data_IF_482352385057
#
_entry.id   IF_482352385057
#
_cell.length_a   1.000
_cell.length_b   1.000
_cell.length_c   1.000
_cell.angle_alpha   90.00
_cell.angle_beta   90.00
_cell.angle_gamma   90.00
#
_symmetry.space_group_name_H-M   'P 1'
#
loop_
_entity.id
_entity.type
_entity.pdbx_description
1 polymer ?
#
# COMPACT_ATOMS: atom_id res chain seq x y z
N UNK A 1 -24.30 -21.03 -7.87
CA UNK A 1 -23.46 -21.50 -6.98
C UNK A 1 -22.75 -20.57 -5.74
N UNK A 2 -21.96 -19.67 -6.38
CA UNK A 2 -21.37 -18.46 -5.89
C UNK A 2 -22.28 -17.90 -4.75
N UNK A 3 -23.33 -17.79 -5.37
CA UNK A 3 -24.20 -16.69 -4.44
C UNK A 3 -24.80 -17.46 -3.83
N UNK A 4 -25.50 -18.73 -3.88
CA UNK A 4 -25.91 -19.93 -3.13
C UNK A 4 -24.97 -19.45 -1.52
N UNK A 5 -23.88 -20.08 -1.76
CA UNK A 5 -22.87 -20.37 -0.82
C UNK A 5 -22.83 -18.73 -0.01
N UNK A 6 -22.83 -17.72 -1.02
CA UNK A 6 -22.60 -16.26 0.02
C UNK A 6 -23.31 -16.18 0.82
N UNK A 7 -24.94 -16.18 0.23
CA UNK A 7 -26.15 -16.73 1.32
C UNK A 7 -25.83 -17.52 2.58
N UNK A 8 -25.18 -18.53 2.31
CA UNK A 8 -25.10 -19.91 2.87
C UNK A 8 -24.41 -19.50 4.46
N UNK A 9 -23.27 -18.75 3.92
CA UNK A 9 -21.98 -18.30 4.77
C UNK A 9 -22.33 -16.97 5.72
N UNK A 10 -23.52 -16.07 4.90
CA UNK A 10 -23.92 -15.03 6.01
C UNK A 10 -24.83 -15.41 6.96
N UNK A 11 -25.60 -16.34 6.50
CA UNK A 11 -26.56 -17.10 7.10
C UNK A 11 -25.89 -17.56 8.66
N UNK A 12 -25.11 -18.34 8.48
CA UNK A 12 -24.30 -19.30 9.30
C UNK A 12 -23.44 -18.01 10.43
N UNK A 13 -22.96 -16.93 9.59
CA UNK A 13 -22.24 -16.27 10.35
C UNK A 13 -23.10 -15.44 11.97
N UNK A 14 -24.70 -14.96 10.85
CA UNK A 14 -25.55 -14.79 11.98
C UNK A 14 -26.04 -14.84 13.05
N UNK A 15 -26.19 -16.71 12.58
CA UNK A 15 -26.61 -17.86 13.31
C UNK A 15 -25.24 -17.99 14.57
N UNK A 16 -24.39 -17.48 14.06
CA UNK A 16 -22.81 -17.92 15.34
C UNK A 16 -22.91 -16.28 15.94
N UNK A 17 -23.48 -15.40 15.56
CA UNK A 17 -23.12 -14.28 16.15
C UNK A 17 -21.97 -13.63 16.23
N UNK A 18 -21.00 -13.70 14.91
CA UNK A 18 -19.80 -13.07 14.80
C UNK A 18 -20.11 -12.94 13.33
N UNK A 19 -18.90 -12.06 13.31
CA UNK A 19 -18.54 -11.34 11.69
C UNK A 19 -17.18 -11.60 11.42
N UNK A 20 -16.70 -11.59 10.03
CA UNK A 20 -15.07 -11.59 9.66
C UNK A 20 -14.97 -10.05 9.23
N UNK A 21 -13.64 -10.06 8.69
CA UNK A 21 -13.26 -8.64 8.74
C UNK A 21 -13.84 -7.78 7.33
N UNK A 22 -14.10 -8.76 6.53
CA UNK A 22 -14.59 -7.72 5.83
C UNK A 22 -16.07 -7.76 5.76
N UNK A 23 -16.81 -8.03 6.86
CA UNK A 23 -18.26 -7.59 7.09
C UNK A 23 -18.04 -6.41 8.04
N UNK A 24 -16.40 -6.26 8.85
CA UNK A 24 -16.50 -4.97 9.55
C UNK A 24 -16.26 -3.70 8.54
N UNK A 25 -15.02 -3.77 7.58
CA UNK A 25 -15.34 -3.08 6.34
C UNK A 25 -16.50 -2.85 5.89
N UNK A 26 -17.26 -3.22 5.54
CA UNK A 26 -18.13 -2.85 4.92
C UNK A 26 -19.32 -2.22 5.99
N UNK A 27 -19.60 -2.86 6.96
CA UNK A 27 -20.13 -2.48 7.90
C UNK A 27 -20.13 -0.74 8.42
N UNK A 28 -18.45 -0.75 8.02
CA UNK A 28 -18.30 0.69 8.88
C UNK A 28 -18.42 1.87 7.29
N UNK A 29 -18.52 1.27 6.09
CA UNK A 29 -18.46 2.00 5.00
C UNK A 29 -20.20 2.16 5.39
N UNK A 30 -21.16 1.60 5.49
CA UNK A 30 -22.38 1.58 5.67
C UNK A 30 -22.99 2.18 6.04
N UNK A 31 -22.18 2.38 7.82
CA UNK A 31 -22.41 3.76 8.74
C UNK A 31 -21.85 4.60 8.80
N UNK A 32 -21.34 4.87 7.41
CA UNK A 32 -20.16 6.50 6.88
C UNK A 32 -20.43 6.95 6.15
N UNK A 33 -20.94 6.31 5.33
CA UNK A 33 -21.33 6.32 4.15
C UNK A 33 -23.20 6.08 3.26
N UNK A 34 -23.54 6.90 2.79
CA UNK A 34 -24.84 6.62 2.21
C UNK A 34 -24.87 5.62 0.92
N UNK A 35 -25.95 5.33 0.77
CA UNK A 35 -26.00 4.65 -0.85
C UNK A 35 -25.78 5.31 -1.90
N UNK A 36 -26.06 6.78 -1.94
CA UNK A 36 -25.76 8.10 -2.69
C UNK A 36 -23.77 8.50 -2.49
N UNK A 37 -22.78 7.72 -1.63
CA UNK A 37 -21.53 7.85 -1.51
C UNK A 37 -21.63 9.17 -0.68
N UNK A 38 -22.58 9.89 -0.43
CA UNK A 38 -22.54 11.27 0.71
C UNK A 38 -21.79 10.82 1.94
N UNK A 39 -21.43 11.69 3.07
CA UNK A 39 -21.12 11.55 4.09
C UNK A 39 -22.56 11.37 4.87
N UNK A 40 -22.69 10.42 5.86
CA UNK A 40 -24.11 10.17 6.86
C UNK A 40 -23.55 11.00 7.86
N UNK A 41 -24.84 11.38 8.53
CA UNK A 41 -24.73 12.07 10.22
C UNK A 41 -23.69 11.54 10.96
N UNK A 42 -23.63 10.21 10.97
CA UNK A 42 -22.39 9.61 11.98
C UNK A 42 -21.03 10.09 11.17
N UNK A 43 -20.74 9.42 9.89
CA UNK A 43 -19.57 10.08 9.42
C UNK A 43 -19.48 11.66 9.14
N UNK A 44 -20.15 12.48 8.97
CA UNK A 44 -19.86 13.77 9.34
C UNK A 44 -19.67 14.37 10.99
N UNK A 45 -19.90 13.65 11.98
CA UNK A 45 -19.56 13.70 13.35
C UNK A 45 -18.49 13.02 13.66
N UNK A 46 -17.98 12.10 12.79
CA UNK A 46 -16.73 11.33 12.75
C UNK A 46 -15.51 11.81 12.23
N UNK A 47 -15.63 12.65 10.66
CA UNK A 47 -14.73 13.83 10.33
C UNK A 47 -14.22 14.88 10.95
N UNK A 48 -15.51 15.18 11.94
CA UNK A 48 -15.28 16.62 12.75
C UNK A 48 -14.31 15.95 13.68
N UNK A 49 -14.68 14.94 14.20
CA UNK A 49 -13.40 14.85 15.39
C UNK A 49 -12.11 14.38 15.52
N UNK A 50 -11.94 14.14 14.52
CA UNK A 50 -9.97 13.78 14.29
C UNK A 50 -9.67 15.35 13.28
N UNK A 51 -8.87 15.80 14.64
CA UNK A 51 -7.86 16.56 13.35
C UNK A 51 -7.03 16.80 12.40
N UNK A 52 -6.41 15.46 12.73
CA UNK A 52 -5.12 14.86 11.59
C UNK A 52 -5.56 13.12 11.90
N UNK A 53 -5.97 12.31 10.25
CA UNK A 53 -5.40 11.00 10.16
C UNK A 53 -4.04 10.87 9.46
N UNK A 54 -3.25 9.95 10.02
CA UNK A 54 -2.47 9.21 9.46
C UNK A 54 -2.73 7.70 9.43
N UNK A 55 -1.72 8.08 8.18
CA UNK A 55 -1.79 6.41 7.35
C UNK A 55 -0.70 5.91 7.16
N UNK A 56 -0.20 5.04 7.30
CA UNK A 56 0.49 4.56 7.20
C UNK A 56 0.42 3.12 6.23
N UNK A 57 2.32 2.61 5.46
CA UNK A 57 1.87 1.39 4.34
C UNK A 57 0.90 2.24 3.14
N UNK A 58 0.23 3.21 3.16
CA UNK A 58 -0.46 3.30 2.10
C UNK A 58 -0.85 2.48 0.76
N UNK A 59 0.53 1.96 0.23
CA UNK A 59 0.51 1.46 -0.65
C UNK A 59 -0.45 -0.07 -0.21
N UNK A 60 -1.21 -0.43 0.46
CA UNK A 60 -1.23 -2.02 0.74
C UNK A 60 -2.39 -1.36 1.36
N UNK A 61 -3.39 -0.75 1.02
CA UNK A 61 -4.65 -0.05 1.25
C UNK A 61 -5.24 -0.63 0.10
N UNK A 62 -6.78 -1.09 0.59
CA UNK A 62 -7.66 -1.41 -0.80
C UNK A 62 -8.63 -0.24 -0.74
N UNK A 63 -9.92 -0.36 -1.91
CA UNK A 63 -10.57 0.75 -2.32
C UNK A 63 -11.26 0.55 -1.08
N UNK A 64 -11.94 -0.20 -0.05
CA UNK A 64 -12.86 -0.40 1.00
C UNK A 64 -12.35 0.84 1.88
N UNK A 65 -11.00 0.06 2.34
CA UNK A 65 -9.86 1.00 3.17
C UNK A 65 -10.43 2.41 2.53
N UNK A 66 -9.63 2.69 2.14
CA UNK A 66 -9.79 3.97 1.24
C UNK A 66 -11.23 4.79 1.33
N UNK A 67 -11.95 4.08 1.21
CA UNK A 67 -13.60 4.69 1.45
C UNK A 67 -13.91 5.45 2.98
N UNK A 68 -13.45 4.39 3.56
CA UNK A 68 -13.61 4.51 5.42
C UNK A 68 -12.87 5.82 5.88
N UNK A 69 -11.40 5.54 4.81
CA UNK A 69 -10.58 7.19 5.42
C UNK A 69 -11.17 8.32 4.35
N UNK A 70 -11.76 7.88 3.55
CA UNK A 70 -12.33 9.30 3.17
C UNK A 70 -13.32 9.69 3.78
N UNK A 71 -14.02 8.65 4.02
CA UNK A 71 -15.55 9.28 4.97
C UNK A 71 -15.65 9.67 6.45
N UNK A 72 -14.36 9.47 7.01
CA UNK A 72 -14.01 10.10 8.51
C UNK A 72 -13.05 11.21 8.18
N UNK A 73 -12.59 11.66 6.98
CA UNK A 73 -11.39 12.77 6.80
C UNK A 73 -12.55 13.71 6.33
N UNK A 74 -11.90 14.91 6.38
CA UNK A 74 -12.60 16.56 6.07
C UNK A 74 -12.69 16.81 4.38
N UNK A 75 -12.88 16.03 3.43
CA UNK A 75 -12.86 16.21 1.95
C UNK A 75 -10.92 15.66 1.65
N UNK A 76 -10.86 15.08 2.91
CA UNK A 76 -8.86 14.28 2.51
C UNK A 76 -8.09 15.91 3.42
N UNK A 77 -9.07 17.21 3.59
CA UNK A 77 -7.85 18.01 3.97
C UNK A 77 -7.30 17.93 5.46
N UNK A 78 -7.34 16.56 5.98
CA UNK A 78 -6.94 15.99 7.48
C UNK A 78 -6.38 14.78 7.21
N UNK A 79 -5.95 14.09 5.75
CA UNK A 79 -5.61 12.69 5.79
C UNK A 79 -4.09 13.14 5.14
N UNK A 80 -3.22 12.45 5.92
CA UNK A 80 -1.65 12.18 5.95
C UNK A 80 -1.14 10.55 5.69
N UNK A 81 -0.82 10.63 4.58
CA UNK A 81 -0.67 9.11 3.83
C UNK A 81 0.84 8.76 3.44
N UNK A 82 1.29 8.01 4.22
CA UNK A 82 2.94 7.70 3.96
C UNK A 82 2.77 6.13 3.18
N UNK A 83 3.77 5.99 2.64
CA UNK A 83 4.00 4.88 1.61
C UNK A 83 4.80 4.67 0.55
N UNK A 84 5.40 3.62 0.35
CA UNK A 84 6.11 3.75 -1.15
C UNK A 84 5.46 2.60 -2.00
N UNK A 85 4.91 3.14 -2.98
CA UNK A 85 4.36 1.93 -4.12
C UNK A 85 5.34 0.52 -4.56
N UNK A 86 6.53 0.81 -4.60
CA UNK A 86 7.65 -0.27 -4.88
C UNK A 86 7.97 -1.35 -3.83
N UNK A 87 6.77 -1.39 -2.56
CA UNK A 87 6.95 -2.33 -1.09
C UNK A 87 5.46 -2.40 -1.59
N UNK A 88 4.83 -2.33 -2.13
CA UNK A 88 3.46 -2.85 -2.40
C UNK A 88 3.25 -4.45 -3.00
N UNK A 89 3.42 -5.44 -1.90
CA UNK A 89 2.81 -7.13 -1.93
C UNK A 89 2.60 -8.15 -1.39
N UNK A 90 0.77 -7.39 -1.10
CA UNK A 90 -0.03 -7.31 -0.72
C UNK A 90 -1.32 -7.82 -1.79
N UNK A 91 -1.61 -7.58 -3.01
CA UNK A 91 -2.64 -7.43 -4.12
C UNK A 91 -2.84 -9.03 -4.08
N UNK A 92 -2.33 -9.90 -3.21
CA UNK A 92 -3.53 -11.11 -3.14
C UNK A 92 -4.22 -11.26 -1.77
N UNK A 93 -3.59 -9.94 -1.29
CA UNK A 93 -5.50 -9.52 -0.23
C UNK A 93 -6.02 -8.31 -0.79
N UNK A 94 -5.85 -8.00 -2.19
CA UNK A 94 -6.87 -6.95 -2.23
C UNK A 94 -5.94 -5.92 -2.00
N UNK A 95 -5.04 -5.77 -1.94
CA UNK A 95 -4.25 -4.33 -1.45
C UNK A 95 -3.90 -3.88 -3.18
N UNK A 96 -4.39 -2.66 -3.35
CA UNK A 96 -4.51 -1.55 -4.83
C UNK A 96 -3.63 -0.50 -4.59
N UNK A 97 -2.46 -0.74 -5.19
CA UNK A 97 -1.32 0.60 -4.80
C UNK A 97 -1.56 1.67 -5.94
N UNK A 98 -2.60 1.80 -7.21
CA UNK A 98 -2.69 2.48 -7.81
C UNK A 98 -3.38 3.69 -7.16
N UNK A 99 -4.27 3.47 -6.24
CA UNK A 99 -5.10 4.46 -5.08
C UNK A 99 -3.83 5.53 -4.29
N UNK A 100 -2.57 4.89 -4.16
CA UNK A 100 -1.76 5.65 -3.79
C UNK A 100 -0.90 5.89 -5.04
N UNK A 101 -0.54 5.78 -6.21
CA UNK A 101 -0.12 6.10 -7.23
C UNK A 101 -0.78 7.05 -7.73
N UNK A 102 -2.27 6.86 -7.62
CA UNK A 102 -2.76 8.26 -8.47
C UNK A 102 -2.58 10.07 -7.12
N UNK A 103 -2.20 9.71 -5.89
CA UNK A 103 -1.90 10.70 -4.99
C UNK A 103 -0.54 11.25 -5.44
N UNK A 104 0.36 10.41 -5.77
CA UNK A 104 1.52 10.50 -6.27
C UNK A 104 1.66 10.93 -7.47
N UNK A 105 0.67 10.59 -8.42
CA UNK A 105 1.01 11.77 -10.03
C UNK A 105 0.34 13.04 -9.59
N UNK A 106 -1.16 12.93 -8.83
CA UNK A 106 -1.91 13.99 -8.81
C UNK A 106 -1.59 15.20 -8.31
N UNK A 107 -0.73 14.71 -6.74
CA UNK A 107 -0.25 15.74 -5.95
C UNK A 107 1.52 16.81 -6.59
N UNK A 108 1.22 18.15 -6.12
CA UNK A 108 2.35 18.96 -6.38
C UNK A 108 3.74 18.36 -5.13
N UNK A 109 4.67 18.55 -5.42
CA UNK A 109 5.60 18.66 -4.92
C UNK A 109 5.32 19.77 -3.90
N UNK A 110 6.03 19.43 -2.55
CA UNK A 110 5.05 20.68 -1.37
C UNK A 110 5.82 21.97 -1.29
N UNK A 111 7.08 22.45 -2.11
CA UNK A 111 7.71 23.57 -2.47
C UNK A 111 6.86 23.93 -3.66
N UNK A 112 6.19 23.38 -4.28
CA UNK A 112 5.76 24.31 -5.53
C UNK A 112 3.92 24.19 -5.16
N UNK A 113 3.13 23.68 -3.95
CA UNK A 113 2.17 23.71 -4.10
C UNK A 113 1.77 24.99 -3.21
N UNK A 114 0.25 25.72 -3.10
CA UNK A 114 0.07 26.19 -3.17
C UNK A 114 -0.98 26.14 -1.21
N UNK A 115 -0.86 27.43 -0.18
CA UNK A 115 -1.14 26.69 0.81
C UNK A 115 -3.05 26.25 0.31
N UNK A 116 -3.44 25.10 1.37
CA UNK A 116 -4.65 24.60 1.38
C UNK A 116 -4.88 23.12 0.22
N UNK A 117 -3.68 23.06 -0.35
CA UNK A 117 -3.34 22.34 -1.99
C UNK A 117 -3.06 20.78 -1.48
N UNK A 118 -3.16 19.58 -2.08
CA UNK A 118 -2.50 18.34 -2.15
C UNK A 118 -1.73 18.74 -2.17
N UNK A 119 -0.30 18.52 -1.25
CA UNK A 119 1.27 18.16 -1.63
C UNK A 119 1.48 16.68 -1.31
N UNK A 120 2.89 16.33 -1.75
CA UNK A 120 3.51 15.26 -1.71
C UNK A 120 4.92 15.85 -1.13
N UNK A 121 5.56 14.88 -0.28
CA UNK A 121 6.48 14.95 0.14
C UNK A 121 7.99 13.59 -0.67
N UNK A 122 8.56 13.79 -1.33
CA UNK A 122 9.58 12.36 -1.27
C UNK A 122 10.85 12.47 -0.20
N UNK A 123 10.41 11.38 0.06
CA UNK A 123 11.73 10.72 1.24
C UNK A 123 12.47 9.70 0.14
N UNK A 124 14.21 10.46 -0.32
CA UNK A 124 14.70 9.53 -0.75
C UNK A 124 15.72 8.91 0.18
N UNK A 125 16.25 9.62 1.14
CA UNK A 125 17.02 9.08 2.04
C UNK A 125 16.99 7.87 3.09
N UNK A 126 18.02 6.89 2.97
CA UNK A 126 17.68 5.58 3.71
C UNK A 126 18.83 5.76 4.53
N UNK A 127 18.22 5.93 5.88
CA UNK A 127 18.98 5.30 7.36
C UNK A 127 19.23 4.27 7.56
N UNK A 128 18.96 3.45 7.50
CA UNK A 128 18.29 2.16 7.81
C UNK A 128 19.55 1.08 7.72
N UNK A 129 19.65 1.20 6.26
CA UNK A 129 20.90 -0.32 5.61
C UNK A 129 22.17 1.03 4.67
N UNK A 130 22.88 -0.36 5.16
CA UNK A 130 24.29 0.05 4.62
C UNK A 130 24.08 -0.07 2.68
N UNK A 131 25.54 1.16 2.73
CA UNK A 131 25.49 1.51 0.80
C UNK A 131 25.27 0.44 -0.17
N UNK A 132 26.08 -0.58 0.18
CA UNK A 132 26.34 -1.86 -0.48
C UNK A 132 24.69 -2.48 -0.76
N UNK A 133 23.93 -2.40 -0.14
CA UNK A 133 22.69 -2.67 0.45
C UNK A 133 21.60 -2.39 -0.66
N UNK A 134 21.78 -0.94 -0.76
CA UNK A 134 21.06 -0.10 -1.38
C UNK A 134 21.59 0.31 -3.01
N UNK A 135 22.64 -0.27 -2.94
CA UNK A 135 23.18 -0.28 -4.61
C UNK A 135 22.37 -1.22 -5.01
N UNK A 136 22.71 -2.89 -4.19
CA UNK A 136 22.03 -3.94 -4.94
C UNK A 136 20.59 -3.93 -5.24
N UNK A 137 19.76 -3.15 -4.48
CA UNK A 137 18.56 -2.74 -4.50
C UNK A 137 18.60 -2.05 -5.47
N UNK A 138 19.17 -0.96 -6.21
CA UNK A 138 19.08 0.27 -7.04
C UNK A 138 19.38 -0.78 -8.26
N UNK A 139 20.22 -1.49 -8.45
CA UNK A 139 21.01 -2.08 -9.47
C UNK A 139 19.86 -3.33 -9.75
N UNK A 140 18.79 -3.64 -8.98
CA UNK A 140 17.38 -5.16 -9.56
C UNK A 140 16.97 -4.38 -9.86
N UNK A 141 16.32 -2.87 -9.33
CA UNK A 141 14.99 -2.23 -9.43
C UNK A 141 15.31 -1.47 -10.84
N UNK A 142 16.33 -0.86 -10.75
CA UNK A 142 16.82 -0.41 -12.44
C UNK A 142 16.63 -1.11 -13.64
N UNK A 143 17.08 -2.62 -13.36
CA UNK A 143 17.02 -3.19 -14.14
C UNK A 143 15.97 -4.13 -14.51
N UNK A 144 15.02 -4.37 -13.51
CA UNK A 144 13.69 -4.54 -14.03
C UNK A 144 12.22 -4.22 -13.45
N UNK A 145 12.18 -3.06 -12.80
CA UNK A 145 10.87 -2.42 -12.55
C UNK A 145 10.65 -1.24 -13.79
N UNK A 146 9.72 -1.36 -14.27
CA UNK A 146 8.95 -0.76 -15.35
C UNK A 146 7.81 -0.40 -14.91
N UNK A 147 6.83 0.37 -15.50
CA UNK A 147 5.50 0.38 -15.43
C UNK A 147 4.12 -0.82 -15.88
N UNK A 148 5.02 -1.84 -17.07
CA UNK A 148 4.59 -2.86 -17.26
C UNK A 148 4.46 -3.88 -16.07
N UNK A 149 5.72 -3.71 -15.19
CA UNK A 149 6.38 -4.86 -14.15
C UNK A 149 5.85 -4.12 -12.98
N UNK A 150 5.64 -2.75 -12.51
CA UNK A 150 5.70 -2.36 -11.84
C UNK A 150 5.17 -1.35 -10.68
N UNK A 151 4.07 -1.25 -11.95
CA UNK A 151 3.19 -0.07 -11.82
C UNK A 151 3.86 1.31 -12.36
N UNK A 152 5.25 1.40 -11.44
CA UNK A 152 6.10 2.82 -12.07
C UNK A 152 7.53 2.38 -13.01
N UNK A 153 7.76 3.47 -13.09
CA UNK A 153 9.67 3.28 -13.83
C UNK A 153 10.40 4.04 -12.76
N UNK A 154 11.55 3.18 -12.40
CA UNK A 154 12.52 3.30 -11.80
C UNK A 154 13.50 4.34 -11.86
N UNK A 155 13.30 5.74 -12.04
CA UNK A 155 14.33 6.75 -12.19
C UNK A 155 15.20 6.93 -10.75
N UNK A 156 15.68 8.72 -11.18
CA UNK A 156 16.31 8.85 -9.99
C UNK A 156 15.51 9.45 -9.30
N UNK A 157 14.33 9.80 -8.87
CA UNK A 157 13.51 9.95 -7.98
C UNK A 157 13.06 8.77 -6.73
N UNK A 158 13.34 7.11 -7.54
CA UNK A 158 12.23 6.20 -6.95
C UNK A 158 13.85 5.70 -6.33
N UNK A 159 15.15 6.71 -6.77
CA UNK A 159 16.53 5.27 -6.33
C UNK A 159 16.28 5.58 -4.88
N UNK A 160 16.80 4.64 -3.80
CA UNK A 160 17.35 4.87 -3.04
C UNK A 160 18.75 5.48 -2.32
N UNK A 161 18.67 6.28 -1.56
CA UNK A 161 19.97 7.18 -1.38
C UNK A 161 20.60 6.87 0.35
N UNK A 162 21.92 6.86 0.07
CA UNK A 162 22.57 6.48 1.36
C UNK A 162 22.01 7.65 2.31
N UNK A 163 21.58 7.70 3.71
CA UNK A 163 21.70 8.89 4.05
C UNK A 163 22.43 8.68 5.67
N UNK A 164 22.68 7.34 6.18
CA UNK A 164 22.91 6.62 7.58
C UNK A 164 24.10 7.16 7.53
N UNK A 165 24.37 7.86 9.20
CA UNK A 165 25.85 8.23 9.66
C UNK A 165 26.36 6.78 10.28
N UNK A 166 27.33 6.53 10.18
CA UNK A 166 28.17 5.44 11.13
C UNK A 166 27.98 4.04 11.37
N UNK A 167 27.96 3.56 9.96
CA UNK A 167 28.33 2.17 9.68
C UNK A 167 29.85 2.08 9.56
N UNK A 168 30.46 0.99 10.35
CA UNK A 168 31.50 1.05 9.72
C UNK A 168 31.90 0.56 8.64
N UNK A 169 33.11 1.17 8.32
CA UNK A 169 33.35 0.30 6.86
C UNK A 169 33.87 -1.10 7.05
N UNK A 170 33.16 -1.75 6.26
CA UNK A 170 33.33 -3.51 5.92
C UNK A 170 33.64 -3.85 4.49
N UNK A 171 35.12 -4.49 4.49
CA UNK A 171 35.61 -4.88 3.16
C UNK A 171 34.69 -5.87 2.65
N UNK A 172 33.60 -7.00 3.38
CA UNK A 172 33.38 -8.33 3.09
C UNK A 172 31.47 -8.47 2.96
N UNK A 173 31.63 -7.09 2.87
CA UNK A 173 29.81 -6.42 2.62
C UNK A 173 29.17 -6.82 1.30
N UNK A 174 30.03 -7.38 0.32
CA UNK A 174 29.74 -7.18 -1.15
C UNK A 174 28.38 -8.01 -1.25
N UNK A 175 27.07 -7.86 -2.19
CA UNK A 175 25.70 -8.50 -2.33
C UNK A 175 26.43 -9.28 -3.43
N UNK A 176 25.89 -10.97 -2.64
CA UNK A 176 25.89 -11.78 -3.81
C UNK A 176 24.94 -12.08 -4.78
N UNK A 177 24.86 -12.56 -5.92
CA UNK A 177 23.40 -13.00 -6.62
C UNK A 177 23.94 -14.52 -7.18
N UNK A 178 23.18 -15.21 -6.66
CA UNK A 178 22.98 -16.56 -6.77
C UNK A 178 22.62 -17.07 -7.34
N UNK A 179 22.31 -17.50 -8.68
CA UNK A 179 21.22 -18.07 -9.84
C UNK A 179 21.38 -20.00 -9.54
N UNK A 180 20.58 -20.59 -9.46
CA UNK A 180 20.34 -21.75 -9.19
C UNK A 180 19.03 -22.36 -10.00
N UNK A 181 19.45 -22.99 -10.84
CA UNK A 181 18.94 -23.70 -11.65
C UNK A 181 18.60 -25.07 -11.40
N UNK A 182 17.03 -25.27 -11.82
CA UNK A 182 16.20 -26.60 -11.13
C UNK A 182 15.78 -27.12 -12.41
N UNK A 183 16.46 -28.14 -12.64
CA UNK A 183 15.67 -29.04 -13.44
C UNK A 183 14.52 -29.54 -13.70
N UNK A 184 13.38 -29.55 -14.29
CA UNK A 184 12.22 -29.67 -13.56
C UNK A 184 11.97 -31.25 -14.42
N UNK A 185 12.10 -32.59 -13.47
CA UNK A 185 11.71 -34.05 -13.61
C UNK A 185 10.63 -34.29 -13.14
N UNK A 186 9.94 -34.86 -14.23
CA UNK A 186 8.63 -35.15 -14.12
C UNK A 186 8.33 -35.95 -13.37
N UNK A 187 9.04 -36.52 -12.58
CA UNK A 187 8.34 -37.26 -10.98
C UNK A 187 8.58 -36.56 -10.08
N UNK A 188 8.42 -34.95 -10.15
CA UNK A 188 8.31 -34.12 -9.43
C UNK A 188 7.31 -32.87 -9.62
N UNK A 189 6.63 -33.53 -10.56
CA UNK A 189 5.34 -32.70 -10.85
C UNK A 189 3.98 -33.63 -10.03
N UNK A 190 4.48 -34.60 -9.83
CA UNK A 190 2.84 -35.53 -9.48
C UNK A 190 3.06 -35.28 -7.95
N UNK A 191 4.22 -35.56 -7.12
CA UNK A 191 3.78 -34.87 -5.83
C UNK A 191 3.34 -33.51 -5.11
N UNK A 192 2.91 -32.45 -6.33
CA UNK A 192 2.67 -31.42 -5.73
C UNK A 192 1.12 -31.20 -6.37
N UNK A 193 0.57 -32.01 -6.14
CA UNK A 193 -1.25 -31.85 -6.62
C UNK A 193 -2.00 -32.86 -5.54
#
# INVERSE_FOLDING_TARGET
LTEDFTAAYQAEKVRRNCMDFSDQEHYAIRLLQGDDGAPTPLGRQLSGRYREIMVDEYQDTNEVQNCIFRAISRDGQNLFTVGDVKQSIYRFRLADPTIFLEKYLAYRPAEEAEEGQPRKVLLSQNFRSRRQVLSAANFVFGSIMSRQMGEMDYGPEERLNYGAAGYPERSDTDTEFHLISVADTEEERFDRT
#
